data_IF_351968096627
#
_entry.id   IF_351968096627
#
_cell.length_a   1.000
_cell.length_b   1.000
_cell.length_c   1.000
_cell.angle_alpha   90.00
_cell.angle_beta   90.00
_cell.angle_gamma   90.00
#
_symmetry.space_group_name_H-M   'P 1'
#
loop_
_entity.id
_entity.type
_entity.pdbx_description
1 polymer ?
#
# COMPACT_ATOMS: atom_id res chain seq x y z
N UNK A 1 32.53 -14.97 18.72
CA UNK A 1 31.06 -15.83 18.69
C UNK A 1 30.12 -14.56 19.16
N UNK A 2 29.17 -14.33 18.76
CA UNK A 2 27.94 -13.86 19.68
C UNK A 2 27.35 -15.19 20.30
N UNK A 3 26.42 -14.62 21.67
CA UNK A 3 25.69 -15.64 22.27
C UNK A 3 24.58 -15.08 22.69
N UNK A 4 23.37 -15.94 22.38
CA UNK A 4 22.04 -15.48 22.42
C UNK A 4 21.39 -16.24 24.00
N UNK A 5 21.09 -15.38 24.58
CA UNK A 5 20.27 -16.21 26.09
C UNK A 5 18.94 -15.68 26.22
N UNK A 6 17.99 -16.63 26.12
CA UNK A 6 16.29 -15.89 26.53
C UNK A 6 16.60 -15.79 28.27
N UNK A 7 15.35 -14.91 28.44
CA UNK A 7 14.71 -14.59 29.85
C UNK A 7 13.72 -13.89 29.91
N UNK A 8 12.74 -14.99 30.66
CA UNK A 8 11.46 -14.29 30.78
C UNK A 8 11.49 -12.82 31.32
N UNK A 9 10.54 -11.79 31.03
CA UNK A 9 10.18 -10.70 31.57
C UNK A 9 9.48 -10.91 33.12
N UNK A 10 9.66 -10.02 33.62
CA UNK A 10 9.03 -10.31 35.39
C UNK A 10 7.31 -9.42 34.93
N UNK A 11 6.98 -8.87 34.09
CA UNK A 11 5.37 -7.98 33.72
C UNK A 11 4.61 -9.44 32.97
N UNK A 12 4.21 -9.33 33.20
CA UNK A 12 2.64 -10.00 32.71
C UNK A 12 1.68 -9.28 31.88
N UNK A 13 1.14 -9.64 31.03
CA UNK A 13 0.16 -9.24 30.12
C UNK A 13 -1.37 -9.34 30.61
N UNK A 14 -2.40 -8.74 30.06
CA UNK A 14 -3.53 -9.51 30.66
C UNK A 14 -4.43 -10.88 30.49
N UNK A 15 -3.22 -11.54 29.23
CA UNK A 15 -3.80 -13.10 29.27
C UNK A 15 -2.79 -13.54 30.53
N UNK A 16 -1.95 -13.53 30.90
CA UNK A 16 -1.60 -14.04 32.46
C UNK A 16 -0.09 -14.64 31.77
N UNK A 17 0.59 -13.72 30.73
CA UNK A 17 1.63 -13.94 29.69
C UNK A 17 2.58 -13.67 30.26
N UNK A 18 4.11 -13.75 29.99
CA UNK A 18 5.36 -12.79 30.30
C UNK A 18 6.03 -12.98 28.82
N UNK A 19 6.61 -12.09 28.50
CA UNK A 19 7.07 -11.68 27.13
C UNK A 19 8.43 -12.40 27.65
N UNK A 20 9.17 -12.74 26.17
CA UNK A 20 10.62 -13.73 26.27
C UNK A 20 11.28 -12.44 25.65
N UNK A 21 12.69 -12.02 26.62
CA UNK A 21 13.46 -11.42 26.34
C UNK A 21 14.33 -12.14 25.67
N UNK A 22 15.54 -11.87 24.46
CA UNK A 22 17.14 -11.91 24.51
C UNK A 22 17.69 -11.21 25.42
N UNK A 23 19.05 -11.75 25.51
CA UNK A 23 20.06 -11.43 26.48
C UNK A 23 21.32 -12.06 25.23
N UNK A 24 21.75 -10.31 24.25
CA UNK A 24 22.67 -10.58 23.59
C UNK A 24 24.23 -10.55 23.83
N UNK A 25 24.62 -11.12 23.82
CA UNK A 25 26.20 -10.75 24.31
C UNK A 25 27.30 -10.39 23.46
N UNK A 26 27.33 -9.30 22.86
CA UNK A 26 27.97 -8.52 21.84
C UNK A 26 29.65 -8.63 22.47
N UNK A 27 30.04 -8.05 22.98
CA UNK A 27 31.22 -8.41 23.15
C UNK A 27 31.38 -8.95 24.79
N UNK A 28 32.63 -9.40 25.39
CA UNK A 28 32.92 -10.02 27.04
C UNK A 28 32.37 -8.43 27.56
N UNK A 29 31.81 -7.61 27.60
CA UNK A 29 31.55 -6.66 28.75
C UNK A 29 30.68 -6.03 27.93
N UNK A 30 29.73 -6.01 26.77
CA UNK A 30 28.39 -5.46 26.00
C UNK A 30 28.28 -6.62 26.23
N UNK A 31 26.68 -6.09 27.13
CA UNK A 31 25.44 -6.72 26.45
C UNK A 31 24.46 -6.39 26.49
N UNK A 32 23.40 -6.53 25.58
CA UNK A 32 21.87 -6.06 24.85
C UNK A 32 20.78 -6.82 25.33
N UNK A 33 19.92 -6.29 26.02
CA UNK A 33 18.51 -6.76 26.43
C UNK A 33 17.44 -6.07 25.45
N UNK A 34 16.60 -6.93 24.57
CA UNK A 34 15.75 -6.89 23.80
C UNK A 34 14.64 -7.57 23.77
N UNK A 35 13.47 -7.64 23.40
CA UNK A 35 12.15 -7.92 23.91
C UNK A 35 12.02 -8.92 22.72
N UNK A 36 11.69 -10.25 22.30
CA UNK A 36 11.59 -11.25 21.19
C UNK A 36 10.40 -10.89 20.60
N UNK A 37 9.22 -9.88 21.27
CA UNK A 37 7.63 -9.88 20.74
C UNK A 37 6.89 -11.61 20.87
N UNK A 38 7.54 -12.54 21.39
CA UNK A 38 6.98 -13.63 21.87
C UNK A 38 6.11 -13.99 23.43
N UNK A 39 5.29 -13.80 23.57
CA UNK A 39 4.47 -14.47 24.64
C UNK A 39 4.28 -15.84 25.44
N UNK A 40 4.76 -16.22 26.39
CA UNK A 40 4.85 -17.24 26.95
C UNK A 40 4.03 -17.02 28.39
N UNK A 41 3.26 -18.40 28.84
CA UNK A 41 2.77 -18.89 30.03
C UNK A 41 3.78 -18.58 31.14
N UNK A 42 3.94 -18.32 32.30
CA UNK A 42 5.08 -18.62 33.27
C UNK A 42 5.18 -20.04 33.38
N UNK A 43 4.56 -20.57 33.59
CA UNK A 43 4.01 -22.31 34.05
C UNK A 43 4.65 -23.22 33.47
N UNK A 44 4.45 -22.53 31.76
CA UNK A 44 5.26 -23.01 30.56
C UNK A 44 6.85 -22.85 30.27
N UNK A 45 7.47 -21.99 31.23
CA UNK A 45 8.63 -21.57 31.20
C UNK A 45 9.66 -22.60 32.22
N UNK A 46 10.49 -23.38 31.33
CA UNK A 46 11.47 -24.43 32.25
C UNK A 46 12.59 -23.45 32.93
N UNK A 47 13.66 -24.41 33.73
CA UNK A 47 14.52 -24.16 34.66
C UNK A 47 15.83 -23.40 33.64
N UNK A 48 15.77 -24.47 32.56
CA UNK A 48 16.74 -23.98 30.92
C UNK A 48 16.60 -22.68 30.64
N UNK A 49 15.55 -22.10 31.11
CA UNK A 49 15.28 -20.83 29.92
C UNK A 49 14.53 -21.35 28.43
N UNK A 50 14.15 -22.11 28.62
CA UNK A 50 13.31 -22.83 27.62
C UNK A 50 11.66 -22.79 27.65
N UNK A 51 10.97 -23.12 26.22
CA UNK A 51 9.76 -23.08 26.65
C UNK A 51 9.43 -24.41 27.07
N UNK A 52 8.66 -24.77 28.50
CA UNK A 52 8.29 -26.19 28.66
C UNK A 52 7.33 -26.82 27.39
N UNK A 53 7.45 -27.98 26.75
CA UNK A 53 6.14 -28.71 25.83
C UNK A 53 5.70 -29.55 26.59
N UNK A 54 4.55 -29.59 26.54
CA UNK A 54 3.89 -31.27 27.12
C UNK A 54 3.53 -32.23 26.43
N UNK A 55 3.83 -33.29 26.73
CA UNK A 55 4.27 -34.71 26.28
C UNK A 55 2.88 -35.07 25.49
N UNK A 56 1.89 -34.63 25.78
CA UNK A 56 0.11 -34.64 25.21
C UNK A 56 -0.18 -34.02 23.89
N UNK A 57 -0.20 -34.73 22.96
CA UNK A 57 -0.64 -33.91 21.41
C UNK A 57 -1.86 -33.04 21.47
N UNK A 58 -1.99 -32.07 20.99
CA UNK A 58 -3.07 -30.90 21.20
C UNK A 58 -2.37 -29.18 20.67
N UNK A 59 -3.62 -28.95 20.19
CA UNK A 59 -3.47 -27.56 19.74
C UNK A 59 -2.28 -26.38 20.49
N UNK A 60 -2.40 -26.93 21.72
CA UNK A 60 -1.61 -25.86 22.88
C UNK A 60 -0.07 -26.22 22.75
N UNK A 61 0.31 -27.43 22.63
CA UNK A 61 1.46 -28.00 22.24
C UNK A 61 1.75 -27.62 20.98
N UNK A 62 1.10 -27.33 19.65
CA UNK A 62 1.57 -27.42 18.61
C UNK A 62 1.84 -25.85 18.62
N UNK A 63 0.67 -24.88 19.11
CA UNK A 63 1.24 -23.46 19.78
C UNK A 63 2.66 -22.79 20.62
N UNK A 64 3.13 -23.84 21.05
CA UNK A 64 3.97 -23.79 21.78
C UNK A 64 5.44 -23.90 20.88
N UNK A 65 4.82 -25.36 20.41
CA UNK A 65 6.39 -26.03 19.56
C UNK A 65 6.24 -24.82 18.30
N UNK A 66 5.78 -24.41 17.97
CA UNK A 66 5.56 -22.71 16.95
C UNK A 66 6.24 -22.16 17.84
N UNK A 67 5.88 -21.13 18.85
CA UNK A 67 6.35 -20.40 19.35
C UNK A 67 7.94 -20.56 19.76
N UNK A 68 8.40 -21.89 20.31
CA UNK A 68 9.57 -22.46 20.31
C UNK A 68 10.58 -22.35 19.06
N UNK A 69 9.83 -22.78 18.41
CA UNK A 69 10.53 -22.51 16.55
C UNK A 69 10.80 -21.32 16.35
N UNK A 70 10.02 -20.35 16.19
CA UNK A 70 10.54 -19.34 16.08
C UNK A 70 11.52 -18.28 16.87
N UNK A 71 11.81 -18.81 18.38
CA UNK A 71 12.79 -18.06 18.97
C UNK A 71 14.02 -18.55 19.01
N UNK A 72 14.35 -19.86 18.31
CA UNK A 72 15.11 -20.41 17.66
C UNK A 72 15.68 -20.04 16.07
N UNK A 73 14.69 -19.54 15.40
CA UNK A 73 15.30 -18.58 13.98
C UNK A 73 15.18 -17.21 14.17
N UNK A 74 14.73 -16.64 15.32
CA UNK A 74 15.08 -14.80 15.80
C UNK A 74 16.83 -15.39 16.43
N UNK A 75 17.10 -16.29 16.94
CA UNK A 75 18.63 -16.56 17.85
C UNK A 75 19.34 -16.56 16.42
N UNK A 76 19.13 -17.46 16.00
CA UNK A 76 19.91 -17.93 14.35
C UNK A 76 20.47 -16.39 13.68
N UNK A 77 19.28 -15.51 13.35
CA UNK A 77 19.13 -14.38 12.53
C UNK A 77 19.99 -13.25 13.32
N UNK A 78 19.62 -13.01 14.94
CA UNK A 78 20.83 -12.36 15.85
C UNK A 78 21.92 -12.94 15.47
N UNK A 79 22.57 -14.19 15.80
CA UNK A 79 23.88 -14.25 15.97
C UNK A 79 24.56 -14.09 14.88
N UNK A 80 24.13 -14.69 13.67
CA UNK A 80 24.48 -14.40 12.48
C UNK A 80 24.12 -12.92 11.78
N UNK A 81 23.51 -12.06 12.12
CA UNK A 81 23.90 -10.69 12.16
C UNK A 81 24.76 -10.00 12.92
N UNK A 82 24.99 -10.37 13.85
CA UNK A 82 26.07 -9.46 14.95
C UNK A 82 27.24 -10.09 14.83
N UNK A 83 27.25 -11.26 14.15
CA UNK A 83 28.75 -11.91 13.69
C UNK A 83 29.01 -11.07 11.95
N UNK A 84 27.79 -11.47 11.20
CA UNK A 84 28.09 -9.85 10.17
C UNK A 84 28.46 -8.49 9.97
N UNK A 85 28.28 -7.99 11.34
CA UNK A 85 28.25 -6.49 11.82
C UNK A 85 30.22 -6.59 11.59
N UNK A 86 30.34 -5.26 10.93
CA UNK A 86 32.00 -5.14 10.93
C UNK A 86 32.28 -4.55 12.44
N UNK A 87 31.46 -3.27 13.02
CA UNK A 87 32.22 -2.83 13.85
C UNK A 87 30.91 -3.46 15.09
N UNK A 88 31.18 -3.90 15.69
CA UNK A 88 30.25 -4.06 17.02
C UNK A 88 29.74 -2.90 18.28
N UNK A 89 30.48 -2.36 17.83
CA UNK A 89 29.55 -0.93 18.60
C UNK A 89 28.01 -0.82 17.83
N UNK A 90 28.17 -0.87 16.60
CA UNK A 90 26.93 -0.58 16.38
C UNK A 90 25.69 -1.52 16.58
N UNK A 91 26.08 -2.53 17.04
CA UNK A 91 24.93 -3.36 17.67
C UNK A 91 23.99 -2.79 18.55
N UNK A 92 22.99 -1.67 18.91
CA UNK A 92 22.17 -1.27 19.55
C UNK A 92 21.19 -1.93 19.82
N UNK A 93 20.29 -1.62 21.32
CA UNK A 93 19.31 -2.40 21.55
C UNK A 93 18.19 -1.97 19.99
N UNK A 94 18.20 -0.93 19.59
CA UNK A 94 17.02 -0.05 18.62
C UNK A 94 17.65 -0.86 16.96
N UNK A 95 18.92 -0.98 17.19
CA UNK A 95 19.42 -1.99 16.24
C UNK A 95 18.60 -3.84 15.76
N UNK A 96 18.79 -3.99 17.14
CA UNK A 96 18.29 -5.37 17.46
C UNK A 96 16.70 -5.16 17.22
N UNK A 97 16.32 -4.59 18.21
CA UNK A 97 14.68 -4.69 17.51
C UNK A 97 14.01 -4.50 16.59
N UNK A 98 14.87 -3.24 15.91
CA UNK A 98 14.51 -3.02 14.19
C UNK A 98 14.64 -4.72 13.50
N UNK A 99 15.92 -5.54 13.63
CA UNK A 99 15.96 -6.54 12.93
C UNK A 99 15.34 -7.84 13.50
N UNK A 100 14.32 -8.09 14.82
CA UNK A 100 13.47 -8.65 15.34
C UNK A 100 12.15 -8.64 15.03
N UNK A 101 11.71 -7.08 14.47
CA UNK A 101 10.68 -6.48 14.56
C UNK A 101 10.42 -7.04 12.30
N UNK A 102 11.79 -7.14 11.93
CA UNK A 102 11.91 -7.04 10.31
C UNK A 102 11.83 -8.90 10.61
N UNK A 103 12.02 -9.35 10.80
CA UNK A 103 12.14 -11.37 11.04
C UNK A 103 10.28 -11.50 11.63
N UNK A 104 10.40 -11.45 13.21
CA UNK A 104 8.72 -11.46 12.93
C UNK A 104 7.66 -11.02 12.17
N UNK A 105 7.78 -10.07 11.90
CA UNK A 105 7.00 -9.39 10.50
C UNK A 105 7.66 -9.71 9.28
N UNK A 106 8.27 -10.50 8.80
CA UNK A 106 8.60 -10.76 7.33
C UNK A 106 7.16 -9.80 6.55
N UNK A 107 7.81 -8.76 6.58
CA UNK A 107 6.90 -8.01 5.40
C UNK A 107 7.43 -9.41 3.95
N UNK A 108 5.79 -9.92 3.66
CA UNK A 108 6.14 -10.29 2.71
C UNK A 108 7.31 -9.75 1.28
N UNK A 109 8.17 -10.14 1.77
CA UNK A 109 9.69 -9.52 0.89
C UNK A 109 9.95 -10.70 0.30
N UNK A 110 9.34 -10.25 -0.87
CA UNK A 110 10.60 -10.34 -1.84
C UNK A 110 11.07 -9.42 -1.39
N UNK A 111 12.43 -9.52 -1.22
CA UNK A 111 13.49 -8.60 -1.16
C UNK A 111 13.78 -8.31 -2.80
N UNK A 112 12.73 -7.66 -3.24
CA UNK A 112 12.99 -6.46 -3.91
C UNK A 112 13.91 -5.50 -3.82
N UNK A 113 14.78 -5.56 -3.84
CA UNK A 113 15.66 -4.05 -3.96
C UNK A 113 14.41 -3.21 -4.48
N UNK A 114 14.25 -1.65 -3.73
CA UNK A 114 13.49 -0.66 -3.64
C UNK A 114 13.32 -0.01 -4.97
N UNK A 115 13.16 -1.59 -6.11
CA UNK A 115 12.28 -0.81 -7.50
C UNK A 115 10.76 -0.09 -6.69
N UNK A 116 10.85 0.96 -6.07
CA UNK A 116 9.18 1.71 -6.83
C UNK A 116 8.61 0.93 -7.76
N UNK A 117 7.43 -0.02 -7.17
CA UNK A 117 6.58 -0.39 -8.16
C UNK A 117 5.83 0.62 -8.13
N UNK A 118 5.95 1.27 -9.82
CA UNK A 118 5.66 2.68 -10.30
C UNK A 118 4.02 2.21 -10.50
N UNK A 119 3.23 3.20 -9.96
CA UNK A 119 1.90 3.27 -9.71
C UNK A 119 0.95 2.65 -10.77
N UNK A 120 1.87 3.14 -11.78
CA UNK A 120 1.32 2.81 -13.19
C UNK A 120 1.35 1.29 -14.06
N UNK A 121 2.77 0.97 -13.45
CA UNK A 121 2.47 -0.88 -13.89
C UNK A 121 2.00 -1.28 -13.03
N UNK A 122 1.56 -0.85 -12.20
CA UNK A 122 0.76 -2.21 -11.16
C UNK A 122 -0.74 -2.00 -11.52
N UNK A 123 -1.45 -0.65 -12.77
CA UNK A 123 -2.51 -0.71 -12.99
C UNK A 123 -2.61 -1.45 -14.78
N UNK A 124 -1.50 -1.93 -15.38
CA UNK A 124 -1.16 -2.43 -16.17
C UNK A 124 -1.21 -3.69 -16.35
N UNK A 125 -0.84 -4.30 -14.79
CA UNK A 125 -0.85 -5.90 -14.11
C UNK A 125 -2.57 -6.03 -14.34
N UNK A 126 -2.56 -5.44 -13.26
CA UNK A 126 -4.20 -5.21 -12.72
C UNK A 126 -5.38 -5.42 -14.22
N UNK A 127 -4.65 -4.64 -15.11
CA UNK A 127 -6.01 -4.66 -16.69
C UNK A 127 -5.32 -6.28 -17.66
N UNK A 128 -4.18 -6.74 -16.90
CA UNK A 128 -3.71 -7.99 -17.77
C UNK A 128 -4.22 -9.31 -16.76
N UNK A 129 -4.00 -9.70 -15.42
CA UNK A 129 -4.23 -10.01 -14.63
C UNK A 129 -5.64 -10.45 -14.55
N UNK A 130 -6.66 -9.39 -14.02
CA UNK A 130 -8.00 -9.45 -13.43
C UNK A 130 -8.86 -9.57 -14.42
N UNK A 131 -9.53 -10.87 -15.11
CA UNK A 131 -10.45 -10.66 -15.91
C UNK A 131 -11.85 -10.02 -16.18
N UNK A 132 -11.01 -8.96 -16.68
CA UNK A 132 -12.41 -7.57 -16.77
C UNK A 132 -12.84 -7.72 -18.52
N UNK A 133 -14.17 -7.33 -18.05
CA UNK A 133 -14.76 -6.75 -19.47
C UNK A 133 -14.15 -6.11 -20.58
N UNK A 134 -14.33 -5.66 -21.77
CA UNK A 134 -13.91 -4.96 -22.22
C UNK A 134 -14.24 -3.64 -22.56
N UNK A 135 -15.38 -3.08 -21.54
CA UNK A 135 -16.18 -2.10 -21.36
C UNK A 135 -15.13 -1.56 -20.04
N UNK A 136 -15.41 -2.45 -18.99
CA UNK A 136 -14.58 -2.32 -17.66
C UNK A 136 -13.06 -1.67 -18.00
N UNK A 137 -12.52 -2.38 -19.30
CA UNK A 137 -11.15 -2.03 -19.36
C UNK A 137 -11.03 -0.59 -19.82
N UNK A 138 -12.16 -0.29 -20.59
CA UNK A 138 -11.92 1.05 -21.07
C UNK A 138 -12.38 2.18 -20.40
N UNK A 139 -13.29 1.75 -19.61
CA UNK A 139 -13.37 2.72 -18.26
C UNK A 139 -12.52 3.01 -17.00
N UNK A 140 -11.77 1.87 -17.05
CA UNK A 140 -10.26 1.83 -16.19
C UNK A 140 -9.12 2.67 -16.69
N UNK A 141 -9.21 2.01 -18.10
CA UNK A 141 -8.17 3.20 -18.77
C UNK A 141 -8.26 4.57 -18.73
N UNK A 142 -9.53 5.21 -18.68
CA UNK A 142 -9.94 6.44 -18.16
C UNK A 142 -9.95 6.96 -17.05
N UNK A 143 -9.78 6.15 -16.11
CA UNK A 143 -9.38 6.22 -14.74
C UNK A 143 -7.71 6.46 -14.53
N UNK A 144 -7.04 5.81 -15.14
CA UNK A 144 -5.48 5.24 -15.41
C UNK A 144 -5.04 6.82 -15.89
N UNK A 145 -5.56 7.35 -17.11
CA UNK A 145 -5.11 8.50 -18.14
C UNK A 145 -5.61 10.00 -17.25
N UNK A 146 -6.85 9.64 -16.05
CA UNK A 146 -6.95 10.90 -15.10
C UNK A 146 -6.22 11.03 -14.11
N UNK A 147 -5.56 9.97 -13.54
CA UNK A 147 -4.59 9.89 -12.28
C UNK A 147 -3.25 10.33 -13.06
N UNK A 148 -2.74 10.25 -14.18
CA UNK A 148 -1.71 10.71 -14.67
C UNK A 148 -1.66 12.22 -14.96
N UNK A 149 -2.60 12.51 -15.46
CA UNK A 149 -2.65 13.94 -15.26
C UNK A 149 -3.11 15.09 -14.00
N UNK A 150 -3.52 14.11 -12.64
CA UNK A 150 -3.58 14.26 -11.41
C UNK A 150 -2.05 14.38 -11.06
N UNK A 151 -1.45 13.33 -11.23
CA UNK A 151 0.14 13.51 -10.75
C UNK A 151 0.80 14.44 -11.63
N UNK A 152 0.69 15.01 -12.80
CA UNK A 152 0.77 15.89 -13.00
C UNK A 152 0.92 17.06 -12.71
N UNK A 153 -0.55 17.65 -12.35
CA UNK A 153 -1.37 17.98 -11.48
C UNK A 153 -0.59 18.65 -10.25
N UNK A 154 -0.22 17.88 -9.34
CA UNK A 154 0.08 17.73 -8.32
C UNK A 154 1.48 18.23 -8.27
N UNK A 155 2.31 17.76 -9.90
CA UNK A 155 3.85 17.99 -9.35
C UNK A 155 4.11 19.93 -9.32
N UNK A 156 3.34 20.29 -10.26
CA UNK A 156 3.31 22.02 -10.39
C UNK A 156 3.35 22.39 -9.03
N UNK A 157 3.16 21.99 -8.33
CA UNK A 157 2.89 22.43 -6.70
C UNK A 157 3.98 21.87 -6.25
N UNK A 158 4.03 20.75 -5.71
CA UNK A 158 5.47 19.55 -5.39
C UNK A 158 5.92 18.81 -6.68
N UNK A 159 7.06 19.38 -7.30
CA UNK A 159 8.14 18.57 -8.28
C UNK A 159 8.39 17.15 -7.73
N UNK A 160 8.40 16.63 -6.59
CA UNK A 160 8.30 15.32 -6.38
C UNK A 160 7.35 14.49 -5.90
N UNK A 161 6.16 14.80 -5.95
CA UNK A 161 4.90 14.08 -6.20
C UNK A 161 4.95 12.75 -7.25
N UNK A 162 4.85 11.86 -6.70
CA UNK A 162 4.59 10.85 -6.99
C UNK A 162 2.98 9.81 -6.24
N UNK A 163 2.32 9.07 -7.45
CA UNK A 163 1.49 8.28 -7.03
C UNK A 163 1.56 7.20 -6.20
N UNK A 164 2.01 6.73 -4.96
CA UNK A 164 2.47 5.24 -4.81
C UNK A 164 1.35 4.51 -3.54
N UNK A 165 0.71 3.18 -4.02
CA UNK A 165 0.16 2.61 -3.70
C UNK A 165 0.07 2.62 -2.14
N UNK A 166 1.32 2.58 -1.69
CA UNK A 166 1.76 2.57 -0.23
C UNK A 166 1.44 3.93 0.59
N UNK A 167 1.30 5.19 -0.05
CA UNK A 167 0.99 6.04 0.48
C UNK A 167 -0.06 7.06 0.39
N UNK A 168 -1.03 6.72 -0.83
CA UNK A 168 -2.41 7.25 -0.64
C UNK A 168 -2.98 7.23 0.32
N UNK A 169 -3.71 8.35 1.13
CA UNK A 169 -4.77 8.38 2.12
C UNK A 169 -6.03 9.08 1.42
N UNK A 170 -6.48 8.72 2.71
CA UNK A 170 -8.42 9.73 2.37
C UNK A 170 -8.05 10.84 1.95
N UNK A 171 -7.13 11.87 2.58
CA UNK A 171 -6.93 13.40 2.17
C UNK A 171 -6.34 13.11 0.45
N UNK A 172 -5.73 11.98 0.10
CA UNK A 172 -5.51 12.29 -1.43
C UNK A 172 -6.40 12.10 -2.03
N UNK A 173 -7.48 11.13 -1.71
CA UNK A 173 -8.93 10.77 -2.64
C UNK A 173 -9.76 11.78 -2.73
N UNK A 174 -9.82 12.95 -1.52
CA UNK A 174 -10.48 14.12 -1.51
C UNK A 174 -9.82 15.02 -2.41
N UNK A 175 -8.58 15.42 -2.17
CA UNK A 175 -7.55 15.93 -3.22
C UNK A 175 -7.64 15.59 -5.12
N UNK A 176 -7.51 14.17 -4.81
CA UNK A 176 -8.11 13.84 -6.23
C UNK A 176 -9.82 13.80 -7.11
N UNK A 177 -10.89 13.85 -6.24
CA UNK A 177 -12.30 14.35 -6.19
C UNK A 177 -12.48 15.98 -6.55
N UNK A 178 -11.23 16.77 -5.78
CA UNK A 178 -11.73 17.95 -5.78
C UNK A 178 -11.32 18.23 -7.53
N UNK A 179 -9.48 17.81 -7.81
CA UNK A 179 -9.14 17.80 -9.13
C UNK A 179 -10.22 17.36 -10.43
N UNK A 180 -11.08 16.45 -9.97
CA UNK A 180 -11.95 15.95 -11.25
C UNK A 180 -13.23 16.99 -11.77
N UNK A 181 -13.63 17.86 -10.31
CA UNK A 181 -14.52 18.70 -10.11
C UNK A 181 -13.56 20.33 -10.87
N UNK A 182 -12.63 20.52 -10.48
CA UNK A 182 -11.76 21.50 -11.64
C UNK A 182 -11.07 21.27 -12.71
N UNK A 183 -11.47 20.15 -13.46
CA UNK A 183 -10.44 19.72 -14.49
C UNK A 183 -10.50 20.64 -15.50
N UNK A 184 -12.39 21.32 -16.11
CA UNK A 184 -11.95 22.17 -17.17
C UNK A 184 -11.62 23.61 -16.61
N UNK A 185 -11.41 24.31 -15.58
CA UNK A 185 -10.29 25.20 -15.16
C UNK A 185 -8.99 24.54 -15.71
N UNK A 186 -8.61 23.89 -14.89
CA UNK A 186 -6.95 23.34 -14.73
C UNK A 186 -6.55 23.46 -16.37
N UNK A 187 -7.70 22.81 -17.24
CA UNK A 187 -7.31 22.80 -18.56
C UNK A 187 -7.15 23.91 -19.42
N UNK A 188 -7.83 25.15 -18.90
CA UNK A 188 -7.93 26.74 -19.32
C UNK A 188 -6.20 27.35 -18.60
N UNK A 189 -6.04 26.76 -17.83
CA UNK A 189 -4.77 27.60 -16.93
C UNK A 189 -3.58 26.53 -17.01
N UNK A 190 -3.56 25.28 -17.66
CA UNK A 190 -2.55 24.39 -17.74
C UNK A 190 -2.54 23.36 -18.91
N UNK A 191 -3.29 24.01 -20.10
CA UNK A 191 -3.13 22.90 -21.43
C UNK A 191 -2.23 22.31 -21.66
N UNK A 192 -0.38 22.14 -21.06
CA UNK A 192 0.34 21.19 -21.00
C UNK A 192 0.05 20.07 -20.58
N UNK A 193 -0.29 19.95 -19.94
CA UNK A 193 -0.62 18.98 -18.93
C UNK A 193 -1.56 17.88 -19.80
N UNK A 194 -2.44 18.59 -20.77
CA UNK A 194 -3.26 17.57 -21.39
C UNK A 194 -2.76 17.33 -22.95
N UNK A 195 -1.77 18.11 -23.11
CA UNK A 195 -0.67 17.66 -24.64
C UNK A 195 0.20 16.58 -24.14
N UNK A 196 0.47 16.13 -22.64
CA UNK A 196 1.44 15.14 -22.77
C UNK A 196 0.41 14.32 -22.31
N UNK A 197 -1.09 14.36 -21.34
CA UNK A 197 -2.03 13.37 -21.07
C UNK A 197 -3.12 13.13 -21.31
N UNK A 198 -4.19 13.64 -22.79
CA UNK A 198 -5.27 13.79 -23.27
C UNK A 198 -6.13 13.45 -23.03
N UNK A 199 -7.12 14.16 -22.38
CA UNK A 199 -8.00 14.36 -22.14
C UNK A 199 -8.99 13.13 -22.97
N UNK A 200 -9.04 12.53 -24.14
CA UNK A 200 -9.98 12.22 -25.06
C UNK A 200 -8.96 11.56 -26.39
N UNK A 201 -8.95 10.46 -26.57
CA UNK A 201 -8.45 10.04 -27.31
C UNK A 201 -8.55 10.47 -28.51
N UNK A 202 -8.23 11.14 -29.88
CA UNK A 202 -8.87 11.52 -31.07
C UNK A 202 -9.85 10.93 -31.61
N UNK A 203 -11.05 10.89 -32.24
CA UNK A 203 -11.62 9.44 -32.96
C UNK A 203 -10.91 10.02 -34.17
N UNK A 204 -10.40 8.94 -34.96
CA UNK A 204 -10.36 9.16 -36.06
C UNK A 204 -11.30 8.39 -36.93
N UNK A 205 -12.37 9.63 -37.76
CA UNK A 205 -13.20 9.39 -38.71
C UNK A 205 -12.68 9.02 -39.55
N UNK A 206 -12.48 7.80 -40.94
CA UNK A 206 -11.78 7.31 -41.53
C UNK A 206 -11.78 8.55 -42.93
N UNK A 207 -12.97 9.27 -42.98
CA UNK A 207 -13.53 10.39 -43.91
C UNK A 207 -13.49 11.96 -43.23
N UNK A 208 -13.20 12.36 -41.91
CA UNK A 208 -13.47 13.33 -41.75
C UNK A 208 -11.82 14.14 -41.12
N UNK A 209 -11.33 15.11 -41.67
CA UNK A 209 -10.60 16.07 -40.85
C UNK A 209 -10.64 15.70 -39.06
N UNK A 210 -9.70 15.81 -38.37
CA UNK A 210 -9.64 15.67 -36.98
C UNK A 210 -9.56 17.54 -36.63
N UNK A 211 -10.69 18.20 -36.20
CA UNK A 211 -10.86 19.57 -35.96
C UNK A 211 -9.72 19.71 -34.74
N UNK A 212 -8.78 20.01 -35.15
CA UNK A 212 -8.04 20.67 -33.81
C UNK A 212 -8.01 22.34 -33.18
N UNK A 213 -8.22 23.02 -33.93
CA UNK A 213 -8.66 24.17 -32.93
C UNK A 213 -10.64 24.06 -32.46
N UNK A 214 -10.54 25.50 -31.99
CA UNK A 214 -12.20 25.60 -31.65
C UNK A 214 -13.27 25.75 -33.07
N UNK A 215 -14.22 25.48 -32.43
CA UNK A 215 -15.62 25.42 -33.88
C UNK A 215 -16.58 25.80 -32.96
N UNK A 216 -17.78 25.93 -33.50
CA UNK A 216 -18.83 26.11 -33.09
C UNK A 216 -19.98 24.88 -33.75
N UNK A 217 -20.18 24.39 -32.65
CA UNK A 217 -21.58 23.27 -32.81
C UNK A 217 -22.96 23.56 -33.49
N UNK A 218 -23.47 22.59 -34.32
CA UNK A 218 -24.63 23.05 -34.17
C UNK A 218 -26.07 24.14 -33.20
N UNK A 219 -25.60 24.25 -32.02
CA UNK A 219 -26.38 24.70 -31.08
C UNK A 219 -25.70 26.32 -31.10
N UNK A 220 -24.36 26.71 -31.49
CA UNK A 220 -23.17 27.92 -31.55
C UNK A 220 -23.23 27.92 -30.53
N UNK A 221 -22.51 26.97 -30.22
CA UNK A 221 -21.52 26.70 -28.91
C UNK A 221 -20.23 26.55 -29.59
N UNK A 222 -19.11 27.45 -29.36
CA UNK A 222 -17.83 27.38 -28.70
C UNK A 222 -17.32 26.54 -28.44
N UNK A 223 -16.77 24.70 -29.08
CA UNK A 223 -16.55 23.84 -28.56
C UNK A 223 -14.90 23.72 -28.84
N UNK A 224 -14.38 23.74 -27.74
CA UNK A 224 -12.78 23.43 -27.82
C UNK A 224 -12.17 21.95 -27.61
N UNK A 225 -11.65 21.17 -29.09
CA UNK A 225 -11.16 19.60 -28.81
C UNK A 225 -10.32 19.45 -27.83
N UNK A 226 -10.37 18.54 -26.99
CA UNK A 226 -9.92 17.66 -25.84
C UNK A 226 -10.04 19.01 -24.52
N UNK A 227 -11.10 19.65 -24.26
CA UNK A 227 -11.64 20.27 -23.38
C UNK A 227 -12.29 19.13 -22.53
N UNK A 228 -11.89 19.22 -21.46
CA UNK A 228 -12.62 18.20 -20.23
C UNK A 228 -14.04 18.88 -19.97
N UNK A 229 -15.47 17.95 -20.24
CA UNK A 229 -16.69 18.53 -19.77
C UNK A 229 -16.77 18.59 -18.24
N UNK A 230 -17.17 20.02 -17.63
CA UNK A 230 -18.35 19.96 -16.04
C UNK A 230 -18.61 18.36 -15.47
N UNK A 231 -17.97 18.09 -14.52
CA UNK A 231 -18.23 16.42 -13.87
C UNK A 231 -18.78 16.84 -12.64
N UNK A 232 -20.33 16.24 -12.72
CA UNK A 232 -20.75 16.33 -11.22
C UNK A 232 -20.48 15.10 -9.99
N UNK A 233 -21.05 15.03 -8.86
CA UNK A 233 -20.15 14.00 -8.01
C UNK A 233 -20.68 12.86 -8.47
N UNK A 234 -21.45 12.28 -9.42
CA UNK A 234 -21.57 10.91 -9.20
C UNK A 234 -20.58 10.46 -10.15
N UNK A 235 -19.71 11.27 -11.07
CA UNK A 235 -18.75 10.92 -12.00
C UNK A 235 -17.12 10.16 -11.29
N UNK A 236 -17.03 11.54 -9.69
CA UNK A 236 -16.43 11.86 -9.00
C UNK A 236 -16.11 10.35 -8.46
N UNK A 237 -17.53 9.82 -7.86
CA UNK A 237 -18.10 8.63 -7.24
C UNK A 237 -17.75 7.64 -8.11
N UNK A 238 -17.88 7.45 -9.16
CA UNK A 238 -17.81 6.14 -10.48
C UNK A 238 -16.07 6.28 -10.10
N UNK A 239 -15.71 7.22 -10.34
CA UNK A 239 -13.72 7.64 -10.35
C UNK A 239 -13.58 6.55 -9.30
N UNK A 240 -13.87 6.70 -8.53
CA UNK A 240 -12.98 5.79 -6.91
C UNK A 240 -13.97 4.93 -6.62
N UNK A 241 -15.44 4.48 -6.77
CA UNK A 241 -15.57 3.08 -7.12
C UNK A 241 -14.85 2.37 -8.14
N UNK A 242 -14.01 2.46 -9.01
CA UNK A 242 -13.18 2.00 -9.64
C UNK A 242 -11.36 1.76 -8.76
N UNK A 243 -11.07 3.28 -8.51
CA UNK A 243 -10.13 2.98 -7.76
C UNK A 243 -9.81 2.13 -6.39
N UNK A 244 -11.11 2.13 -5.70
CA UNK A 244 -11.47 1.08 -4.81
C UNK A 244 -11.21 -0.34 -5.01
N UNK A 245 -12.14 -0.45 -6.67
CA UNK A 245 -11.48 -2.10 -6.70
C UNK A 245 -10.57 -2.63 -7.31
N UNK A 246 -9.48 -1.37 -7.50
CA UNK A 246 -8.01 -1.54 -7.75
C UNK A 246 -7.21 -1.79 -6.76
N UNK A 247 -7.62 -1.14 -5.43
CA UNK A 247 -7.11 -1.07 -4.23
C UNK A 247 -7.66 -2.54 -3.52
N UNK A 248 -8.50 -2.96 -3.74
CA UNK A 248 -8.75 -4.39 -3.30
C UNK A 248 -7.94 -5.50 -3.75
N UNK A 249 -7.71 -5.69 -5.06
CA UNK A 249 -7.17 -6.55 -5.89
C UNK A 249 -5.88 -6.06 -5.76
N UNK A 250 -5.07 -4.95 -5.32
CA UNK A 250 -3.62 -4.47 -4.86
C UNK A 250 -3.36 -5.24 -3.57
N UNK A 251 -4.71 -5.48 -2.62
CA UNK A 251 -4.01 -6.19 -1.42
C UNK A 251 -4.48 -7.58 -1.30
N UNK A 252 -5.07 -7.95 -2.29
CA UNK A 252 -5.75 -9.24 -2.34
C UNK A 252 -4.38 -10.05 -3.13
N UNK A 253 -3.65 -9.60 -3.53
CA UNK A 253 -2.03 -10.15 -4.50
C UNK A 253 -1.03 -9.89 -3.66
N UNK A 254 -1.41 -9.30 -3.04
CA UNK A 254 0.02 -8.75 -1.67
C UNK A 254 1.00 -7.32 -2.25
N UNK A 255 0.15 -6.49 -2.76
CA UNK A 255 1.63 -5.62 -3.68
C UNK A 255 1.12 -4.60 -2.72
N UNK A 256 0.53 -4.33 -1.73
CA UNK A 256 0.25 -3.29 -0.64
C UNK A 256 -0.55 -3.88 0.44
N UNK A 257 -0.24 -2.90 1.59
CA UNK A 257 -1.07 -3.28 2.77
C UNK A 257 -1.81 -2.00 3.14
N UNK A 258 -1.96 -0.67 2.29
CA UNK A 258 -2.38 0.23 2.35
C UNK A 258 -4.11 -0.03 2.00
N UNK A 259 -4.62 0.63 2.44
CA UNK A 259 -6.27 0.81 2.29
C UNK A 259 -6.68 1.88 2.57
N UNK A 260 -6.65 3.11 1.67
CA UNK A 260 -7.11 4.16 1.95
C UNK A 260 -8.82 4.39 1.66
N UNK A 261 -9.46 3.10 1.37
CA UNK A 261 -10.78 2.64 1.41
C UNK A 261 -11.64 3.04 2.53
N UNK A 262 -10.95 1.87 3.36
CA UNK A 262 -10.82 1.27 5.01
C UNK A 262 -12.30 2.34 5.62
N UNK A 263 -11.64 3.95 5.86
CA UNK A 263 -12.77 4.87 6.62
C UNK A 263 -13.16 5.66 5.34
N UNK A 264 -12.83 5.57 4.22
CA UNK A 264 -12.96 6.75 3.09
C UNK A 264 -14.97 6.62 2.33
N UNK A 265 -15.63 7.01 3.46
CA UNK A 265 -17.05 6.99 2.57
C UNK A 265 -17.13 7.48 1.08
N UNK A 266 -17.65 6.97 0.53
CA UNK A 266 -17.46 7.31 -1.33
C UNK A 266 -19.31 8.08 -1.75
N UNK A 267 -19.74 9.17 -1.47
CA UNK A 267 -20.96 9.61 -1.91
C UNK A 267 -21.45 8.62 -2.81
N UNK A 268 -22.77 9.17 -2.08
CA UNK A 268 -24.07 7.46 -3.10
C UNK A 268 -24.27 8.28 -4.48
N UNK A 269 -24.37 7.67 -5.33
CA UNK A 269 -24.65 7.93 -7.28
C UNK A 269 -26.28 7.88 -6.63
N UNK A 270 -26.38 9.29 -7.47
CA UNK A 270 -28.02 9.74 -7.48
C UNK A 270 -28.41 9.94 -8.99
N UNK A 271 -29.66 8.51 -9.30
CA UNK A 271 -29.65 8.65 -10.37
C UNK A 271 -30.93 9.44 -10.52
N UNK A 272 -31.73 9.69 -11.76
CA UNK A 272 -32.16 11.03 -12.27
C UNK A 272 -33.63 9.93 -12.18
N UNK A 273 -34.73 10.69 -12.16
CA UNK A 273 -36.55 9.98 -12.32
C UNK A 273 -36.31 9.38 -13.71
N UNK A 274 -36.58 8.43 -14.13
CA UNK A 274 -36.87 7.91 -15.74
C UNK A 274 -37.57 8.75 -15.88
N UNK A 275 -37.54 9.33 -17.32
CA UNK A 275 -38.62 10.07 -18.29
C UNK A 275 -39.09 8.77 -18.93
N UNK A 276 -40.24 8.46 -18.45
CA UNK A 276 -41.21 7.65 -19.38
C UNK A 276 -41.76 8.06 -20.91
N UNK A 277 -41.44 8.15 -21.76
CA UNK A 277 -41.95 8.60 -22.98
C UNK A 277 -43.01 7.59 -23.47
N UNK A 278 -44.11 7.98 -23.02
CA UNK A 278 -45.18 7.14 -23.23
C UNK A 278 -45.77 7.78 -24.94
#
# INVERSE_FOLDING_TARGET
MAKVTYVLAQGENSAGESQVNFRVYVSRESRVRVPSGIWVDRKRWGKKNDINIPNIPGEERDALLAKRAKLKELVDVIETSVEAADDKSTVTREWLEKLIRRTLRPKTATSVEDKKIDFFSLTDEYLTTHKLSESRVKHFNVLVRTLKRYELYRKLSNRRFVLDVHTVSPATLDDFGAFLMKEPEIFDEHPELYDEVPYSRPKVRKNLPVKRGPYLNAAGETVIPGRPKERGMNYVSDMLIRLRSFYVWLNDNGHTSNDPFKQYKIAEIVYGTPIYIT
#
